data_IF_388076369385
#
_entry.id   IF_388076369385
#
_cell.length_a   1.000
_cell.length_b   1.000
_cell.length_c   1.000
_cell.angle_alpha   90.00
_cell.angle_beta   90.00
_cell.angle_gamma   90.00
#
_symmetry.space_group_name_H-M   'P 1'
#
loop_
_entity.id
_entity.type
_entity.pdbx_description
1 polymer ?
#
# COMPACT_ATOMS: atom_id res chain seq x y z
N UNK A 1 15.82 16.13 -4.00
CA UNK A 1 14.46 16.98 -3.64
C UNK A 1 13.75 17.95 -4.53
N UNK A 2 12.49 17.55 -5.16
CA UNK A 2 11.77 17.79 -5.81
C UNK A 2 10.83 19.52 -4.85
N UNK A 3 11.40 20.53 -5.92
CA UNK A 3 10.89 21.57 -5.72
C UNK A 3 9.46 21.89 -6.01
N UNK A 4 8.39 22.99 -5.58
CA UNK A 4 7.30 23.50 -6.32
C UNK A 4 7.24 24.22 -6.24
N UNK A 5 7.20 24.56 -7.70
CA UNK A 5 6.63 25.91 -8.45
C UNK A 5 5.71 27.23 -7.81
N UNK A 6 5.76 28.34 -7.73
CA UNK A 6 4.33 29.24 -7.20
C UNK A 6 3.51 28.60 -7.35
N UNK A 7 2.29 28.63 -6.66
CA UNK A 7 0.77 28.82 -6.58
C UNK A 7 0.00 27.63 -6.57
N UNK A 8 0.52 26.09 -5.92
CA UNK A 8 0.21 24.95 -6.18
C UNK A 8 -1.19 25.05 -4.62
N UNK A 9 -2.43 24.74 -4.82
CA UNK A 9 -3.45 24.92 -3.77
C UNK A 9 -3.31 23.35 -3.26
N UNK A 10 -3.95 23.28 -1.80
CA UNK A 10 -3.77 21.71 -0.86
C UNK A 10 -4.58 20.95 -2.00
N UNK A 11 -3.71 20.06 -2.09
CA UNK A 11 -5.02 18.63 -3.15
C UNK A 11 -4.41 19.10 -4.21
N UNK A 12 -3.62 19.79 -5.27
CA UNK A 12 -3.55 20.10 -6.31
C UNK A 12 -2.05 19.82 -7.19
N UNK A 13 -1.43 19.23 -6.03
CA UNK A 13 0.08 18.47 -6.75
C UNK A 13 -0.17 17.11 -7.71
N UNK A 14 -0.18 17.44 -8.88
CA UNK A 14 -0.64 16.38 -9.74
C UNK A 14 0.79 16.31 -10.25
N UNK A 15 1.86 15.49 -9.28
CA UNK A 15 2.78 15.03 -10.02
C UNK A 15 2.32 13.48 -11.19
N UNK A 16 2.04 13.81 -12.00
CA UNK A 16 1.98 12.84 -13.41
C UNK A 16 3.08 11.83 -13.66
N UNK A 17 3.56 11.16 -12.55
CA UNK A 17 4.63 9.80 -13.26
C UNK A 17 3.83 8.85 -13.68
N UNK A 18 3.40 9.07 -15.06
CA UNK A 18 3.09 8.00 -15.35
C UNK A 18 4.22 6.42 -15.50
N UNK A 19 4.51 5.52 -15.00
CA UNK A 19 5.42 4.68 -15.36
C UNK A 19 5.09 3.74 -15.44
N UNK A 20 5.72 3.35 -16.41
CA UNK A 20 5.33 2.10 -17.51
C UNK A 20 5.73 0.86 -17.25
N UNK A 21 6.87 1.04 -15.75
CA UNK A 21 7.61 -0.02 -15.19
C UNK A 21 6.49 -0.52 -13.80
N UNK A 22 5.17 -0.77 -13.99
CA UNK A 22 4.67 -0.81 -13.02
C UNK A 22 4.37 -2.70 -13.36
N UNK A 23 4.88 -3.48 -12.30
CA UNK A 23 4.41 -5.23 -12.48
C UNK A 23 3.02 -5.17 -11.95
N UNK A 24 2.15 -4.88 -12.84
CA UNK A 24 0.37 -5.39 -12.27
C UNK A 24 0.77 -6.28 -13.20
N UNK A 25 0.86 -7.48 -12.66
CA UNK A 25 -0.19 -8.62 -12.76
C UNK A 25 -1.65 -8.01 -12.21
N UNK A 26 -2.37 -8.45 -13.11
CA UNK A 26 -4.33 -8.23 -12.95
C UNK A 26 -4.83 -8.62 -12.26
N UNK A 27 -3.63 -8.42 -10.36
CA UNK A 27 -4.72 -8.78 -9.10
C UNK A 27 -4.87 -7.54 -8.66
N UNK A 28 -4.62 -6.60 -9.48
CA UNK A 28 -5.29 -5.22 -9.13
C UNK A 28 -6.89 -5.28 -9.62
N UNK A 29 -7.67 -6.19 -9.98
CA UNK A 29 -9.23 -5.82 -10.31
C UNK A 29 -9.60 -7.14 -9.53
N UNK A 30 -8.97 -7.82 -8.63
CA UNK A 30 -9.85 -8.53 -7.36
C UNK A 30 -10.46 -8.19 -6.50
N UNK A 31 -10.43 -6.82 -6.19
CA UNK A 31 -11.43 -6.26 -4.96
C UNK A 31 -12.42 -6.01 -5.44
N UNK A 32 -12.98 -6.16 -6.72
CA UNK A 32 -14.03 -6.28 -7.37
C UNK A 32 -14.85 -7.62 -7.55
N UNK A 33 -14.36 -8.72 -7.37
CA UNK A 33 -14.54 -9.88 -7.87
C UNK A 33 -14.44 -11.15 -6.85
N UNK A 34 -15.45 -11.47 -6.03
CA UNK A 34 -14.61 -12.51 -5.02
C UNK A 34 -13.84 -13.61 -5.35
N UNK A 35 -13.56 -14.18 -5.94
CA UNK A 35 -12.96 -14.99 -6.46
C UNK A 35 -11.94 -15.43 -7.28
N UNK A 36 -10.50 -15.82 -6.85
CA UNK A 36 -8.88 -16.40 -7.65
C UNK A 36 -9.77 -17.47 -8.80
N UNK A 37 -11.41 -17.95 -8.85
CA UNK A 37 -11.53 -18.82 -9.39
C UNK A 37 -11.99 -18.74 -11.10
N UNK A 38 -12.15 -17.01 -11.51
CA UNK A 38 -13.16 -16.74 -12.09
C UNK A 38 -11.67 -16.43 -12.73
N UNK A 39 -11.03 -15.82 -12.85
CA UNK A 39 -9.24 -15.13 -13.55
C UNK A 39 -9.11 -16.16 -14.67
N UNK A 40 -9.23 -15.90 -15.53
CA UNK A 40 -8.44 -16.21 -17.30
C UNK A 40 -7.08 -16.40 -16.83
N UNK A 41 -6.39 -17.52 -16.99
CA UNK A 41 -5.15 -17.85 -16.68
C UNK A 41 -4.09 -18.30 -18.22
N UNK A 42 -2.56 -17.35 -18.10
CA UNK A 42 -2.10 -17.25 -19.37
C UNK A 42 -2.08 -18.66 -19.94
N UNK A 43 -2.28 -19.53 -20.97
CA UNK A 43 -2.25 -21.16 -21.70
C UNK A 43 -0.95 -21.37 -21.23
N UNK A 44 0.56 -20.25 -21.50
CA UNK A 44 1.88 -20.86 -21.77
C UNK A 44 1.84 -21.03 -19.82
N UNK A 45 2.42 -19.86 -19.37
CA UNK A 45 3.47 -20.35 -18.10
C UNK A 45 2.00 -20.03 -17.38
N UNK A 46 0.91 -20.50 -17.17
CA UNK A 46 -0.18 -20.44 -16.23
C UNK A 46 -0.15 -19.98 -14.87
N UNK A 47 0.64 -19.05 -14.63
CA UNK A 47 1.01 -17.91 -13.87
C UNK A 47 0.03 -16.73 -13.47
N UNK A 48 0.17 -16.28 -15.02
CA UNK A 48 -0.20 -14.71 -14.93
C UNK A 48 -1.88 -14.58 -15.47
N UNK A 49 -2.75 -14.14 -14.48
CA UNK A 49 -4.07 -14.19 -14.56
C UNK A 49 -4.43 -13.13 -14.78
N UNK A 50 -5.82 -12.80 -15.63
CA UNK A 50 -6.57 -12.03 -16.22
C UNK A 50 -8.05 -11.84 -15.83
N UNK A 51 -8.62 -10.68 -15.89
CA UNK A 51 -9.57 -10.57 -15.66
C UNK A 51 -10.67 -11.31 -17.33
N UNK A 52 -10.26 -10.78 -18.09
CA UNK A 52 -10.85 -11.03 -19.61
C UNK A 52 -9.47 -11.14 -20.34
N UNK A 53 -9.91 -11.29 -21.56
CA UNK A 53 -9.59 -11.55 -22.83
C UNK A 53 -8.78 -10.00 -23.70
N UNK A 54 -9.20 -8.54 -22.99
CA UNK A 54 -9.01 -7.79 -23.39
C UNK A 54 -7.87 -7.13 -22.41
N UNK A 55 -8.13 -7.46 -21.03
CA UNK A 55 -7.01 -7.20 -20.30
C UNK A 55 -5.90 -8.29 -20.28
N UNK A 56 -5.82 -9.40 -20.91
CA UNK A 56 -4.70 -10.10 -21.33
C UNK A 56 -3.88 -9.86 -22.79
N UNK A 57 -4.71 -9.31 -23.69
CA UNK A 57 -3.86 -8.73 -24.65
C UNK A 57 -3.18 -7.31 -24.28
N UNK A 58 -3.63 -6.64 -23.73
CA UNK A 58 -2.96 -5.28 -23.31
C UNK A 58 -1.66 -5.45 -22.69
N UNK A 59 -1.68 -6.22 -21.60
CA UNK A 59 -0.69 -6.81 -20.87
C UNK A 59 0.07 -8.07 -21.47
N UNK A 60 -0.14 -8.24 -22.82
CA UNK A 60 0.61 -9.13 -23.85
C UNK A 60 2.44 -8.59 -23.98
N UNK A 61 2.18 -7.12 -24.21
CA UNK A 61 3.60 -6.58 -24.58
C UNK A 61 4.56 -6.72 -23.48
N UNK A 62 4.08 -6.60 -22.36
CA UNK A 62 4.78 -6.26 -21.26
C UNK A 62 5.24 -8.06 -20.48
N UNK A 63 4.01 -8.75 -20.28
CA UNK A 63 4.30 -10.73 -20.09
C UNK A 63 4.90 -10.97 -20.66
N UNK A 64 4.79 -11.31 -22.40
CA UNK A 64 5.49 -12.03 -23.54
C UNK A 64 6.77 -12.65 -22.93
N UNK A 65 7.45 -11.18 -22.62
CA UNK A 65 9.56 -12.07 -22.57
C UNK A 65 9.19 -12.16 -20.86
N UNK A 66 8.18 -12.16 -20.06
CA UNK A 66 8.37 -12.43 -18.49
C UNK A 66 8.01 -13.92 -18.53
N UNK A 67 6.73 -14.23 -19.73
CA UNK A 67 6.63 -15.57 -19.94
C UNK A 67 6.99 -17.03 -20.51
N UNK A 68 8.13 -16.34 -20.74
CA UNK A 68 9.14 -17.10 -21.31
C UNK A 68 10.22 -17.87 -20.29
N UNK A 69 10.06 -16.67 -19.31
CA UNK A 69 11.26 -17.08 -18.23
C UNK A 69 10.47 -17.74 -16.84
N UNK A 70 9.19 -17.14 -17.29
CA UNK A 70 8.34 -18.53 -15.89
C UNK A 70 8.24 -19.76 -16.38
N UNK A 71 8.13 -19.92 -18.06
CA UNK A 71 7.71 -21.54 -18.49
C UNK A 71 9.14 -21.83 -18.17
N UNK A 72 10.52 -21.65 -18.03
CA UNK A 72 11.25 -22.32 -17.82
C UNK A 72 11.50 -22.79 -16.51
N UNK A 73 11.46 -21.97 -15.78
CA UNK A 73 11.63 -22.02 -13.89
C UNK A 73 10.20 -22.87 -13.09
N UNK A 74 9.13 -23.13 -14.31
CA UNK A 74 8.32 -23.76 -13.47
C UNK A 74 8.82 -25.23 -13.03
N UNK A 75 8.18 -25.69 -11.84
CA UNK A 75 7.61 -25.33 -10.70
C UNK A 75 8.27 -24.35 -9.62
N UNK A 76 9.86 -23.74 -10.09
CA UNK A 76 9.99 -22.59 -8.92
C UNK A 76 10.04 -21.78 -9.60
N UNK A 77 9.12 -20.89 -8.56
CA UNK A 77 8.75 -19.63 -8.87
C UNK A 77 9.65 -18.48 -8.48
N UNK A 78 10.10 -17.46 -9.38
CA UNK A 78 11.09 -16.12 -8.88
C UNK A 78 10.26 -15.45 -7.40
N UNK A 79 10.38 -14.90 -6.92
CA UNK A 79 10.13 -13.97 -5.85
C UNK A 79 10.05 -12.22 -6.53
N UNK A 80 8.63 -11.70 -6.18
CA UNK A 80 8.49 -10.63 -6.51
C UNK A 80 9.38 -9.35 -7.35
N UNK A 81 10.74 -9.50 -5.77
CA UNK A 81 11.77 -8.65 -6.12
C UNK A 81 11.83 -9.04 -7.52
N UNK A 82 12.76 -10.19 -7.78
CA UNK A 82 13.18 -10.91 -8.82
C UNK A 82 12.52 -10.44 -9.94
N UNK A 83 10.82 -10.86 -9.62
CA UNK A 83 10.06 -10.33 -11.26
C UNK A 83 10.48 -8.66 -11.68
N UNK A 84 10.18 -8.19 -10.14
CA UNK A 84 10.35 -6.56 -10.92
C UNK A 84 11.69 -6.06 -11.46
N UNK A 85 12.55 -6.58 -11.09
CA UNK A 85 14.12 -6.91 -11.32
C UNK A 85 14.27 -7.15 -12.93
N UNK A 86 13.97 -8.12 -13.29
CA UNK A 86 13.90 -8.87 -14.30
C UNK A 86 12.70 -7.82 -15.51
N UNK A 87 11.40 -7.41 -14.81
CA UNK A 87 10.52 -7.07 -15.38
C UNK A 87 11.37 -5.38 -16.27
N UNK A 88 12.32 -4.43 -14.86
CA UNK A 88 13.08 -2.99 -15.90
C UNK A 88 13.94 -3.67 -16.79
N UNK A 89 14.82 -5.07 -16.54
CA UNK A 89 15.75 -5.06 -18.20
C UNK A 89 14.65 -4.73 -19.06
N UNK A 90 13.44 -5.76 -19.21
CA UNK A 90 12.43 -5.86 -20.02
C UNK A 90 12.45 -4.84 -20.85
N UNK A 91 11.96 -4.08 -19.88
CA UNK A 91 11.35 -2.80 -20.12
C UNK A 91 11.89 -1.65 -20.79
N UNK A 92 13.02 -1.30 -20.53
CA UNK A 92 14.74 -0.51 -20.81
C UNK A 92 14.77 -1.93 -22.30
N UNK A 93 14.94 -2.97 -22.49
CA UNK A 93 15.15 -3.53 -23.61
C UNK A 93 14.18 -3.26 -24.77
N UNK A 94 13.16 -2.94 -24.75
CA UNK A 94 11.45 -2.43 -25.50
C UNK A 94 11.17 -0.93 -25.03
N UNK A 95 12.32 0.35 -25.24
CA UNK A 95 10.89 1.40 -25.21
C UNK A 95 10.48 1.54 -25.48
N UNK A 96 9.20 2.72 -24.78
CA UNK A 96 7.97 3.05 -25.40
C UNK A 96 8.66 4.34 -27.04
N UNK A 97 7.73 4.19 -27.82
CA UNK A 97 7.89 5.15 -29.21
C UNK A 97 7.90 6.59 -28.54
N UNK A 98 7.26 6.81 -27.01
CA UNK A 98 7.46 8.19 -26.24
C UNK A 98 8.06 8.29 -24.94
N UNK A 99 8.94 8.67 -24.58
CA UNK A 99 9.05 8.69 -23.19
C UNK A 99 8.96 10.73 -23.07
N UNK A 100 8.64 10.40 -21.98
CA UNK A 100 8.44 11.71 -21.22
C UNK A 100 9.99 11.27 -19.94
N UNK A 101 10.80 12.46 -20.18
CA UNK A 101 12.47 12.05 -19.94
C UNK A 101 12.05 12.23 -18.15
N UNK A 102 12.39 11.13 -17.38
CA UNK A 102 12.46 10.64 -16.06
C UNK A 102 13.13 11.55 -15.61
N UNK A 103 12.45 12.22 -14.17
CA UNK A 103 13.36 13.37 -13.34
C UNK A 103 14.73 12.62 -12.71
N UNK A 104 14.60 10.90 -12.59
CA UNK A 104 15.25 9.80 -11.86
C UNK A 104 16.20 8.96 -12.63
N UNK A 105 17.15 8.32 -13.10
CA UNK A 105 16.93 7.21 -13.90
C UNK A 105 17.66 6.06 -12.85
N UNK A 106 17.57 4.43 -13.08
CA UNK A 106 17.69 3.35 -12.30
C UNK A 106 18.95 3.28 -11.84
N UNK A 107 20.20 4.15 -12.74
CA UNK A 107 21.49 3.99 -12.36
C UNK A 107 21.50 5.37 -10.77
N UNK A 108 21.06 6.31 -10.93
CA UNK A 108 21.12 7.40 -9.96
C UNK A 108 20.33 6.72 -8.54
N UNK A 109 19.83 5.51 -8.85
CA UNK A 109 19.04 4.90 -7.06
C UNK A 109 19.90 4.76 -6.37
N UNK A 110 19.54 4.72 -5.17
CA UNK A 110 20.56 4.54 -4.32
C UNK A 110 20.54 2.70 -3.79
N UNK A 111 21.70 2.15 -3.72
CA UNK A 111 21.73 0.41 -3.53
C UNK A 111 22.20 0.00 -2.16
N UNK A 112 23.02 1.21 -1.67
CA UNK A 112 23.70 0.82 -0.11
C UNK A 112 24.63 -0.28 -0.16
N UNK A 113 25.05 -0.94 -1.14
CA UNK A 113 25.71 -2.40 -0.40
C UNK A 113 27.03 -2.11 -0.39
N UNK A 114 27.71 -0.82 -0.38
CA UNK A 114 28.36 -0.76 0.44
C UNK A 114 28.68 -0.25 2.35
N UNK A 115 27.80 0.16 2.73
CA UNK A 115 27.49 0.31 4.28
C UNK A 115 26.31 -1.02 4.38
N UNK A 116 25.92 -1.98 3.73
CA UNK A 116 25.29 -2.43 3.72
C UNK A 116 26.08 -3.71 4.76
N UNK A 117 25.63 -4.54 5.87
CA UNK A 117 26.21 -6.00 6.69
C UNK A 117 26.29 -6.90 5.50
N UNK A 118 27.57 -7.63 5.76
CA UNK A 118 27.68 -9.18 4.86
C UNK A 118 26.29 -9.79 5.16
N UNK A 119 25.78 -10.12 6.11
CA UNK A 119 24.76 -10.77 6.22
C UNK A 119 23.41 -10.92 5.40
N UNK A 120 22.76 -9.24 4.98
CA UNK A 120 22.11 -8.88 4.00
C UNK A 120 22.14 -8.52 2.67
N UNK A 121 23.74 -8.50 2.43
CA UNK A 121 24.36 -8.89 0.96
C UNK A 121 24.61 -10.29 0.49
N UNK A 122 24.71 -11.23 0.96
CA UNK A 122 24.36 -12.86 0.74
C UNK A 122 23.06 -13.05 0.54
N UNK A 123 21.60 -12.42 1.55
CA UNK A 123 20.58 -12.64 1.04
C UNK A 123 20.24 -12.03 -0.52
N UNK A 124 20.80 -11.04 -0.56
CA UNK A 124 20.43 -10.40 -2.13
C UNK A 124 21.36 -11.14 -2.91
N UNK A 125 22.66 -11.40 -2.85
CA UNK A 125 23.26 -12.27 -3.83
C UNK A 125 22.52 -13.68 -4.13
N UNK A 126 21.48 -14.20 -2.99
CA UNK A 126 21.05 -15.04 -3.65
C UNK A 126 19.92 -14.65 -4.61
N UNK A 127 19.34 -13.44 -4.26
CA UNK A 127 18.01 -13.08 -5.33
C UNK A 127 18.80 -12.80 -6.74
N UNK A 128 20.17 -12.09 -6.65
CA UNK A 128 20.48 -12.34 -7.99
C UNK A 128 21.05 -13.28 -8.63
N UNK A 129 21.35 -13.92 -8.05
CA UNK A 129 21.77 -15.15 -8.33
C UNK A 129 20.45 -15.83 -9.08
N UNK A 130 19.52 -15.50 -8.90
CA UNK A 130 17.94 -16.40 -9.07
C UNK A 130 17.54 -15.49 -10.44
N UNK A 131 17.46 -14.13 -10.23
CA UNK A 131 17.35 -13.05 -11.45
C UNK A 131 18.16 -12.96 -12.33
N UNK A 132 19.71 -13.77 -12.53
CA UNK A 132 20.63 -14.33 -13.77
C UNK A 132 19.89 -15.60 -14.16
N UNK A 133 19.79 -16.24 -13.37
CA UNK A 133 19.15 -17.78 -13.54
C UNK A 133 17.87 -17.21 -14.49
N UNK A 134 16.87 -16.28 -14.07
CA UNK A 134 15.63 -16.28 -14.59
C UNK A 134 15.43 -15.47 -15.93
N UNK A 135 16.36 -14.49 -16.36
CA UNK A 135 16.42 -13.86 -17.16
C UNK A 135 17.64 -14.11 -18.63
N UNK A 136 18.41 -15.43 -17.83
CA UNK A 136 19.68 -15.67 -18.65
C UNK A 136 19.73 -15.72 -20.19
N UNK A 137 18.49 -16.11 -20.41
CA UNK A 137 18.15 -16.98 -22.17
C UNK A 137 17.98 -15.46 -22.89
N UNK A 138 17.02 -14.47 -22.11
CA UNK A 138 17.18 -12.95 -22.82
C UNK A 138 17.55 -12.52 -22.82
N UNK A 139 18.84 -12.15 -21.92
CA UNK A 139 19.56 -11.49 -21.93
C UNK A 139 21.16 -12.02 -22.97
N UNK A 140 21.32 -13.42 -22.97
CA UNK A 140 22.12 -14.00 -23.56
C UNK A 140 22.18 -14.13 -25.31
N UNK A 141 20.35 -13.73 -25.32
CA UNK A 141 19.97 -13.41 -26.78
C UNK A 141 20.29 -12.14 -28.11
N UNK A 142 20.99 -11.42 -26.59
CA UNK A 142 21.09 -10.01 -26.77
C UNK A 142 22.60 -9.52 -27.51
N UNK A 143 22.22 -8.72 -28.59
CA UNK A 143 23.72 -8.33 -29.17
C UNK A 143 24.64 -7.53 -28.16
N UNK A 144 25.69 -7.50 -28.43
CA UNK A 144 26.67 -6.37 -27.42
C UNK A 144 26.31 -5.04 -27.66
N UNK A 145 25.83 -4.59 -28.42
CA UNK A 145 25.32 -3.28 -28.86
C UNK A 145 24.18 -2.87 -27.86
N UNK A 146 23.09 -3.79 -27.49
CA UNK A 146 21.73 -3.71 -27.25
C UNK A 146 22.75 -3.81 -25.48
N UNK A 147 23.29 -4.76 -25.17
CA UNK A 147 23.75 -5.21 -23.45
C UNK A 147 24.84 -3.62 -23.32
N UNK A 148 25.03 -3.19 -24.15
CA UNK A 148 26.03 -1.97 -23.55
C UNK A 148 25.17 -0.37 -23.81
N UNK A 149 24.16 -1.09 -24.13
CA UNK A 149 23.14 0.38 -24.14
C UNK A 149 22.12 0.69 -22.90
N UNK A 150 21.83 -1.25 -22.41
CA UNK A 150 21.37 -0.90 -20.84
C UNK A 150 22.42 -0.47 -19.80
N UNK A 151 21.79 0.89 -18.59
CA UNK A 151 22.04 1.25 -17.68
C UNK A 151 22.97 0.35 -16.78
N UNK A 152 23.91 0.78 -16.43
CA UNK A 152 25.10 0.05 -15.46
C UNK A 152 24.70 -1.09 -14.29
N UNK A 153 23.47 -0.45 -13.61
CA UNK A 153 22.80 -1.34 -12.69
C UNK A 153 22.01 -2.89 -13.03
N UNK A 154 21.36 -2.93 -14.66
CA UNK A 154 21.10 -3.54 -15.30
C UNK A 154 21.95 -4.69 -15.64
N UNK A 155 23.40 -4.26 -15.62
CA UNK A 155 24.34 -4.86 -15.41
C UNK A 155 25.19 -6.40 -15.06
N UNK A 156 24.66 -5.65 -13.82
CA UNK A 156 25.00 -6.04 -12.01
C UNK A 156 23.41 -6.86 -11.85
N UNK A 157 23.56 -7.77 -11.65
CA UNK A 157 22.50 -8.31 -10.83
C UNK A 157 21.85 -7.89 -9.34
N UNK A 158 23.29 -7.99 -8.92
CA UNK A 158 23.07 -7.79 -7.32
C UNK A 158 23.13 -6.17 -7.26
N UNK A 159 23.67 -5.17 -7.91
CA UNK A 159 22.98 -3.53 -7.70
C UNK A 159 21.80 -3.77 -8.06
N UNK A 160 21.09 -4.36 -9.07
CA UNK A 160 20.10 -3.93 -9.46
C UNK A 160 18.87 -4.74 -8.47
N UNK A 161 19.07 -5.63 -7.82
CA UNK A 161 18.27 -5.97 -6.93
C UNK A 161 18.36 -5.31 -5.69
N UNK A 162 19.42 -4.57 -5.55
CA UNK A 162 19.78 -3.96 -4.27
C UNK A 162 19.10 -2.79 -4.70
N UNK A 163 19.59 -1.61 -5.36
CA UNK A 163 18.36 -0.71 -6.00
C UNK A 163 16.41 -0.65 -6.02
N UNK A 164 16.73 -2.02 -6.73
CA UNK A 164 15.09 -2.26 -6.58
C UNK A 164 14.67 -2.63 -5.33
N UNK A 165 14.92 -3.24 -4.06
CA UNK A 165 14.42 -3.62 -2.86
C UNK A 165 14.58 -2.60 -2.03
N UNK A 166 15.33 -1.12 -2.65
CA UNK A 166 15.68 -0.17 -1.21
C UNK A 166 14.39 1.17 -1.70
N UNK A 167 13.95 0.73 -3.48
CA UNK A 167 13.50 1.81 -3.66
C UNK A 167 12.15 1.70 -4.50
N UNK A 168 11.44 0.11 -4.19
CA UNK A 168 10.22 -0.27 -4.68
C UNK A 168 9.07 -0.02 -3.80
N UNK A 169 7.64 0.49 -4.53
CA UNK A 169 6.81 1.42 -3.86
C UNK A 169 5.01 -0.06 -3.42
N UNK A 170 5.33 -0.28 -2.50
CA UNK A 170 4.19 -1.19 -2.26
C UNK A 170 2.76 -0.47 -3.32
N UNK A 171 2.33 -1.21 -3.99
CA UNK A 171 0.82 -0.94 -4.58
C UNK A 171 -0.25 -1.71 -3.97
N UNK A 172 -0.92 -0.55 -3.83
CA UNK A 172 -2.57 -0.32 -3.38
C UNK A 172 -3.77 -0.25 -4.27
N UNK A 173 -4.81 -0.45 -3.89
CA UNK A 173 -6.04 -0.29 -4.58
C UNK A 173 -6.64 0.81 -3.69
N UNK A 174 -7.96 1.48 -3.85
CA UNK A 174 -8.13 2.82 -3.38
C UNK A 174 -8.71 2.63 -2.06
N UNK A 175 -9.06 1.32 -1.82
CA UNK A 175 -9.21 1.13 -0.27
C UNK A 175 -7.97 0.69 0.85
N UNK A 176 -6.82 1.29 -0.16
CA UNK A 176 -5.47 0.71 0.34
C UNK A 176 -5.01 -0.89 0.50
N UNK A 177 -6.10 -1.88 -0.17
CA UNK A 177 -5.15 -3.07 0.35
C UNK A 177 -4.01 -3.51 -0.51
N UNK A 178 -2.73 -4.02 -0.09
CA UNK A 178 -2.06 -4.05 -1.02
C UNK A 178 -2.21 -5.04 -2.11
N UNK A 179 -1.73 -4.93 -3.10
CA UNK A 179 -2.12 -5.46 -4.26
C UNK A 179 -0.37 -6.61 -4.99
N UNK A 180 0.39 -5.46 -4.52
CA UNK A 180 1.79 -5.76 -5.13
C UNK A 180 2.93 -4.84 -5.08
N UNK A 181 4.26 -4.78 -5.95
CA UNK A 181 5.45 -4.20 -5.66
C UNK A 181 5.36 -3.53 -6.97
N UNK A 182 6.10 -2.14 -7.17
CA UNK A 182 5.95 -1.64 -8.18
C UNK A 182 7.82 -0.52 -8.21
N UNK A 183 7.80 0.07 -8.87
CA UNK A 183 9.40 0.71 -9.09
C UNK A 183 8.62 2.49 -9.91
N UNK A 184 8.89 3.29 -9.29
CA UNK A 184 8.58 4.80 -9.87
C UNK A 184 9.84 5.54 -9.67
N UNK A 185 10.49 5.43 -10.71
CA UNK A 185 12.02 6.10 -10.34
C UNK A 185 12.00 7.54 -10.05
N UNK A 186 10.86 8.60 -10.46
CA UNK A 186 10.28 9.88 -10.68
C UNK A 186 10.02 10.08 -8.88
N UNK A 187 9.70 9.41 -8.20
CA UNK A 187 8.85 8.84 -7.51
C UNK A 187 10.06 9.15 -5.77
N UNK A 188 10.68 8.21 -6.43
CA UNK A 188 12.09 7.48 -5.29
C UNK A 188 12.91 9.01 -4.93
N UNK A 189 12.75 9.69 -5.57
CA UNK A 189 13.17 11.35 -5.15
C UNK A 189 12.62 11.91 -3.70
N UNK A 190 11.65 11.50 -3.61
CA UNK A 190 11.10 12.15 -2.62
C UNK A 190 11.86 11.26 -1.21
N UNK A 191 12.03 12.07 -0.08
CA UNK A 191 12.56 11.97 1.36
C UNK A 191 11.30 10.82 2.29
N UNK A 192 11.67 10.66 3.16
CA UNK A 192 10.91 10.31 4.32
C UNK A 192 10.72 11.29 5.23
N UNK A 193 9.66 11.17 5.81
CA UNK A 193 9.01 12.20 7.07
C UNK A 193 8.12 11.53 7.85
N UNK A 194 7.91 11.17 9.20
CA UNK A 194 7.08 10.44 10.26
C UNK A 194 5.36 11.47 9.83
N UNK A 195 5.87 12.48 9.52
CA UNK A 195 4.45 13.60 9.40
C UNK A 195 4.22 13.94 8.29
N UNK A 196 4.34 13.32 7.07
CA UNK A 196 4.61 14.46 5.87
C UNK A 196 3.34 14.81 5.01
N UNK A 197 3.65 15.77 4.19
CA UNK A 197 3.53 16.64 3.59
C UNK A 197 2.54 16.29 2.70
N UNK A 198 3.14 14.91 2.16
CA UNK A 198 2.39 14.42 1.18
C UNK A 198 1.65 13.28 0.98
N UNK A 199 1.10 12.62 0.48
CA UNK A 199 0.55 11.18 0.10
C UNK A 199 0.71 10.61 -0.99
N UNK A 200 0.56 9.42 -1.02
CA UNK A 200 0.70 8.65 -2.49
C UNK A 200 -0.68 7.89 -2.77
N UNK A 201 -1.45 8.05 -3.64
CA UNK A 201 -2.57 7.15 -3.71
C UNK A 201 -2.60 6.56 -5.05
N UNK A 202 -3.08 5.28 -5.81
CA UNK A 202 -2.99 4.69 -6.69
C UNK A 202 -4.46 4.44 -7.33
N UNK A 203 -4.20 4.91 -8.67
CA UNK A 203 -5.24 4.73 -9.38
C UNK A 203 -5.07 3.55 -10.68
N UNK A 204 -5.44 2.47 -10.21
CA UNK A 204 -4.81 1.04 -10.82
C UNK A 204 -3.04 1.21 -10.65
N UNK A 205 -2.35 1.03 -12.08
CA UNK A 205 -1.30 0.91 -12.22
C UNK A 205 -0.22 2.90 -11.70
N UNK A 206 -1.32 3.25 -11.46
CA UNK A 206 -0.63 4.83 -11.94
C UNK A 206 -1.09 5.34 -10.26
N UNK A 207 0.48 6.30 -9.91
CA UNK A 207 0.78 6.98 -8.96
C UNK A 207 0.34 8.31 -8.93
N UNK A 208 -0.42 8.90 -7.76
CA UNK A 208 -0.14 10.40 -7.90
C UNK A 208 -0.03 10.73 -6.50
N UNK A 209 1.10 11.46 -6.63
CA UNK A 209 1.12 12.39 -5.60
C UNK A 209 0.61 13.56 -5.25
N UNK A 210 0.19 13.46 -3.85
CA UNK A 210 -1.19 14.68 -3.47
C UNK A 210 -0.82 15.24 -1.93
N UNK A 211 -1.01 16.65 -1.88
CA UNK A 211 -0.35 17.03 -0.95
C UNK A 211 -1.63 17.11 0.32
N UNK A 212 -1.28 17.02 1.45
CA UNK A 212 -2.06 16.87 2.40
C UNK A 212 -1.99 18.23 3.28
N UNK A 213 -0.89 19.11 3.55
CA UNK A 213 -0.53 19.95 4.18
C UNK A 213 -0.48 21.23 3.06
N UNK A 214 -0.64 22.71 3.89
CA UNK A 214 0.10 23.61 3.09
C UNK A 214 1.50 23.58 2.83
N UNK A 215 2.20 24.08 1.09
CA UNK A 215 3.36 23.97 0.96
C UNK A 215 3.74 25.08 0.47
N UNK A 216 5.01 25.83 0.73
CA UNK A 216 5.51 26.99 0.07
C UNK A 216 6.26 26.46 -0.74
N UNK A 217 6.55 27.44 -1.91
CA UNK A 217 8.21 27.77 -2.96
C UNK A 217 8.86 27.61 -1.93
N UNK A 218 9.83 26.47 -1.96
CA UNK A 218 11.09 25.83 -1.59
C UNK A 218 10.79 24.91 -0.73
N UNK A 219 10.08 24.44 0.12
CA UNK A 219 9.43 23.26 0.87
C UNK A 219 10.01 22.07 0.06
N UNK A 220 10.75 20.83 0.71
CA UNK A 220 10.89 19.53 0.34
C UNK A 220 9.46 18.62 0.59
N UNK A 221 9.35 18.13 -0.79
CA UNK A 221 8.02 17.67 -0.70
C UNK A 221 8.06 16.07 0.29
N UNK A 222 7.72 15.08 0.85
CA UNK A 222 7.81 14.32 2.21
C UNK A 222 6.71 13.22 1.76
N UNK A 223 7.16 12.21 1.81
CA UNK A 223 6.16 10.99 2.05
C UNK A 223 6.42 10.06 3.34
N UNK A 224 5.65 9.67 3.82
CA UNK A 224 6.24 8.20 4.45
C UNK A 224 6.44 6.67 3.88
N UNK A 225 7.81 6.22 4.87
CA UNK A 225 7.73 5.17 4.08
C UNK A 225 7.54 3.68 5.04
N UNK A 226 7.34 4.20 6.46
CA UNK A 226 6.73 3.79 7.42
C UNK A 226 4.91 3.66 7.27
N UNK A 227 4.90 2.95 8.05
CA UNK A 227 3.56 2.90 8.98
C UNK A 227 3.30 4.00 9.59
N UNK A 228 2.18 4.59 9.85
CA UNK A 228 2.07 5.95 10.74
C UNK A 228 1.87 5.38 12.37
N UNK A 229 0.98 3.91 12.40
CA UNK A 229 0.78 3.62 13.72
C UNK A 229 1.45 2.72 13.77
N UNK A 230 2.93 3.11 14.37
CA UNK A 230 3.61 2.58 14.66
C UNK A 230 4.97 3.35 16.00
N UNK A 231 5.20 2.29 17.20
CA UNK A 231 6.44 3.32 17.73
C UNK A 231 7.55 3.65 17.16
N UNK A 232 8.13 5.01 17.91
CA UNK A 232 9.08 5.14 17.19
C UNK A 232 10.44 4.20 17.23
N UNK A 233 10.59 3.45 17.74
CA UNK A 233 11.59 2.20 18.11
C UNK A 233 11.24 1.54 16.91
N UNK A 234 10.55 1.11 16.48
CA UNK A 234 9.77 0.14 15.11
C UNK A 234 9.96 0.91 14.31
N UNK A 235 9.44 2.08 14.04
CA UNK A 235 9.70 3.08 12.65
C UNK A 235 11.36 3.08 12.74
N UNK A 236 11.98 3.63 13.67
CA UNK A 236 13.32 3.98 13.18
C UNK A 236 14.11 2.41 12.43
N UNK A 237 13.90 1.20 13.51
CA UNK A 237 14.26 0.44 13.43
C UNK A 237 13.95 -0.24 12.23
N UNK A 238 12.63 0.08 11.50
CA UNK A 238 12.40 0.03 10.14
C UNK A 238 13.31 0.88 9.21
N UNK A 239 13.02 1.85 9.14
CA UNK A 239 13.98 3.01 8.22
C UNK A 239 15.64 2.53 8.31
N UNK A 240 16.25 2.13 9.43
CA UNK A 240 17.73 2.12 9.47
C UNK A 240 17.94 0.71 8.77
N UNK A 241 16.61 -0.55 8.64
CA UNK A 241 17.00 -2.05 8.56
C UNK A 241 16.65 -1.83 7.18
N UNK A 242 15.84 -1.41 6.21
CA UNK A 242 15.41 -1.08 4.67
C UNK A 242 16.02 0.18 4.34
N UNK A 243 16.18 1.63 4.61
CA UNK A 243 16.74 2.64 3.82
C UNK A 243 18.27 2.91 4.62
N UNK A 244 18.55 2.39 5.22
CA UNK A 244 19.62 2.96 5.74
C UNK A 244 20.06 4.22 6.62
N UNK A 245 18.92 4.90 6.70
CA UNK A 245 19.31 5.88 7.74
C UNK A 245 18.07 6.32 9.08
N UNK A 246 18.86 7.11 10.26
CA UNK A 246 17.79 7.42 10.98
C UNK A 246 16.78 8.43 11.21
N UNK A 247 15.92 8.61 11.27
CA UNK A 247 14.79 9.70 11.25
C UNK A 247 15.00 10.54 12.26
N UNK A 248 15.10 11.97 12.04
CA UNK A 248 15.15 13.03 13.09
C UNK A 248 14.19 14.19 12.54
N UNK A 249 13.30 13.49 12.31
CA UNK A 249 11.89 14.40 12.32
C UNK A 249 11.37 14.98 13.58
N UNK A 250 10.43 15.75 13.80
CA UNK A 250 9.76 16.05 14.93
C UNK A 250 9.02 15.15 15.48
N UNK A 251 8.28 14.49 14.77
CA UNK A 251 7.69 12.79 15.60
C UNK A 251 8.91 12.25 16.02
N UNK A 252 9.59 11.66 15.40
CA UNK A 252 11.00 11.10 16.21
C UNK A 252 11.64 11.48 17.22
N UNK A 253 11.92 12.97 17.61
CA UNK A 253 12.20 13.28 18.76
C UNK A 253 11.37 14.30 19.53
N UNK A 254 10.07 13.71 19.50
CA UNK A 254 9.24 14.04 20.59
C UNK A 254 8.24 12.30 20.70
N UNK A 255 8.71 11.79 21.87
CA UNK A 255 7.95 10.72 23.10
C UNK A 255 6.81 10.87 22.74
N UNK A 256 5.98 12.06 23.17
CA UNK A 256 4.47 12.02 23.58
C UNK A 256 3.47 10.83 22.48
N UNK A 257 3.59 11.31 21.31
CA UNK A 257 2.87 10.17 20.83
C UNK A 257 3.19 9.01 20.78
N UNK A 258 4.10 8.28 21.04
CA UNK A 258 4.60 6.95 21.74
C UNK A 258 4.03 6.59 23.34
N UNK A 259 3.92 7.83 23.47
CA UNK A 259 3.07 7.77 25.17
C UNK A 259 1.75 7.11 25.00
N UNK A 260 0.97 8.42 23.86
CA UNK A 260 -0.34 8.33 23.81
C UNK A 260 -0.83 6.26 23.33
N UNK A 261 0.07 6.47 22.19
CA UNK A 261 0.25 5.07 21.39
C UNK A 261 0.49 3.48 22.69
N UNK A 262 1.06 3.70 23.94
CA UNK A 262 1.16 2.94 24.86
C UNK A 262 0.48 3.53 26.10
N UNK A 263 -0.82 4.08 26.02
CA UNK A 263 -1.76 4.73 27.23
C UNK A 263 -1.94 3.19 28.08
N UNK A 264 -2.25 3.51 29.24
CA UNK A 264 -2.86 2.76 30.17
C UNK A 264 -1.63 1.58 31.05
N UNK A 265 -1.81 0.66 32.04
CA UNK A 265 -0.70 0.43 32.57
C UNK A 265 -0.14 -0.89 31.48
N UNK A 266 1.61 -0.92 31.78
CA UNK A 266 2.03 -2.19 30.83
C UNK A 266 1.68 -3.44 30.93
N UNK A 267 1.16 -3.50 31.94
CA UNK A 267 0.92 -5.41 32.55
C UNK A 267 -0.09 -5.67 32.32
N UNK A 268 -1.19 -4.52 31.97
CA UNK A 268 -2.66 -4.64 31.10
C UNK A 268 -2.27 -4.99 30.11
N UNK A 269 -1.58 -4.35 29.07
CA UNK A 269 -1.60 -4.00 27.57
C UNK A 269 -0.42 -5.07 26.86
N UNK A 270 0.34 -5.42 28.06
CA UNK A 270 1.67 -6.73 27.69
C UNK A 270 0.80 -7.76 26.93
N UNK A 271 -0.31 -8.34 27.85
CA UNK A 271 -0.53 -9.57 26.56
C UNK A 271 -0.78 -9.37 25.52
N UNK A 272 -1.68 -8.52 25.35
CA UNK A 272 -2.39 -7.97 23.29
C UNK A 272 -1.12 -8.04 23.19
N UNK A 273 0.19 -7.22 23.42
CA UNK A 273 0.93 -7.24 21.96
C UNK A 273 1.69 -8.32 21.84
N UNK A 274 2.10 -9.55 23.27
CA UNK A 274 2.74 -10.72 22.70
C UNK A 274 1.30 -11.55 22.09
N UNK A 275 0.43 -11.52 21.89
CA UNK A 275 -0.75 -12.19 21.19
C UNK A 275 -0.17 -11.49 19.63
N UNK A 276 -0.50 -10.77 19.00
CA UNK A 276 -0.50 -9.95 17.69
C UNK A 276 0.10 -11.24 16.35
N UNK A 277 1.22 -11.45 17.05
CA UNK A 277 2.18 -12.32 16.03
C UNK A 277 1.36 -13.57 15.95
N UNK A 278 0.60 -14.15 16.71
CA UNK A 278 -0.12 -15.13 16.85
C UNK A 278 -1.60 -14.77 16.06
N UNK A 279 -2.12 -13.94 16.08
CA UNK A 279 -3.04 -13.16 15.35
C UNK A 279 -2.80 -12.88 13.66
N UNK A 280 -1.49 -12.25 13.51
CA UNK A 280 -1.18 -11.91 12.47
C UNK A 280 -1.29 -13.54 11.61
N UNK A 281 -0.78 -14.27 11.90
CA UNK A 281 -0.45 -16.06 11.72
C UNK A 281 -1.91 -16.58 11.02
N UNK A 282 -2.78 -15.88 12.37
CA UNK A 282 -4.55 -16.81 11.67
C UNK A 282 -4.96 -16.14 10.53
N UNK A 283 -4.54 -14.63 10.99
CA UNK A 283 -5.20 -13.98 9.64
C UNK A 283 -4.21 -14.50 8.00
N UNK A 284 -3.11 -14.59 8.47
CA UNK A 284 -2.36 -14.66 6.98
C UNK A 284 -2.89 -15.97 6.57
N UNK A 285 -3.37 -17.11 7.46
CA UNK A 285 -3.76 -18.48 6.88
C UNK A 285 -5.63 -18.66 6.93
N UNK A 286 -5.82 -17.35 7.33
CA UNK A 286 -7.27 -16.87 6.79
C UNK A 286 -8.44 -17.82 7.71
N UNK A 287 -7.70 -17.95 8.94
CA UNK A 287 -8.67 -18.46 10.40
C UNK A 287 -9.28 -17.86 10.86
N UNK A 288 -10.14 -17.34 10.31
CA UNK A 288 -11.08 -15.99 10.44
C UNK A 288 -11.83 -16.45 11.70
N UNK A 289 -12.37 -17.61 11.96
CA UNK A 289 -13.87 -17.58 13.24
C UNK A 289 -12.52 -17.83 14.48
N UNK A 290 -11.30 -18.65 14.29
CA UNK A 290 -10.55 -18.51 15.47
C UNK A 290 -9.72 -17.33 15.42
N UNK A 291 -9.53 -16.43 14.93
CA UNK A 291 -9.00 -15.20 14.80
C UNK A 291 -10.10 -14.35 15.58
N UNK A 292 -11.32 -14.17 15.53
CA UNK A 292 -12.44 -13.76 15.82
C UNK A 292 -12.54 -14.22 17.49
N UNK A 293 -12.78 -15.41 17.64
CA UNK A 293 -12.44 -16.14 19.16
C UNK A 293 -11.22 -15.66 20.41
N UNK A 294 -10.32 -15.32 19.53
CA UNK A 294 -8.79 -14.95 19.92
C UNK A 294 -8.89 -13.56 20.53
N UNK A 295 -9.57 -12.90 19.38
CA UNK A 295 -9.38 -11.15 19.52
C UNK A 295 -10.62 -10.70 20.47
N UNK A 296 -11.76 -11.54 20.43
CA UNK A 296 -12.95 -11.33 21.29
C UNK A 296 -12.30 -11.57 22.86
N UNK A 297 -12.10 -12.55 23.40
CA UNK A 297 -11.14 -13.05 24.35
C UNK A 297 -10.33 -11.92 24.79
N UNK A 298 -9.36 -11.09 24.03
CA UNK A 298 -8.32 -10.65 24.44
C UNK A 298 -8.94 -9.12 24.32
N UNK A 299 -10.01 -8.98 24.17
CA UNK A 299 -10.35 -7.56 23.97
C UNK A 299 -11.30 -6.92 25.18
N UNK A 300 -12.04 -8.64 25.67
CA UNK A 300 -13.10 -8.47 27.04
C UNK A 300 -12.50 -8.44 27.90
N UNK A 301 -11.18 -9.42 28.20
CA UNK A 301 -9.95 -9.37 29.42
C UNK A 301 -9.69 -7.82 29.57
N UNK A 302 -9.37 -6.71 28.28
CA UNK A 302 -8.45 -5.37 28.15
C UNK A 302 -9.89 -5.10 28.22
N UNK A 303 -11.20 -4.91 28.76
CA UNK A 303 -12.17 -3.91 28.80
C UNK A 303 -12.61 -3.19 29.71
N UNK A 304 -12.60 -1.76 29.62
CA UNK A 304 -12.13 -1.00 31.38
C UNK A 304 -10.92 -1.05 31.63
N UNK A 305 -9.64 -1.63 31.08
CA UNK A 305 -8.29 -1.98 31.58
C UNK A 305 -7.59 -0.65 30.98
N UNK A 306 -7.80 -1.33 29.80
CA UNK A 306 -6.74 -0.74 28.72
C UNK A 306 -7.50 0.45 27.75
N UNK A 307 -7.04 1.69 27.45
CA UNK A 307 -7.77 2.69 26.79
C UNK A 307 -7.96 2.40 25.07
N UNK A 308 -8.92 2.79 24.46
CA UNK A 308 -9.26 1.81 23.08
C UNK A 308 -8.00 2.95 22.19
N UNK A 309 -7.34 3.97 22.85
CA UNK A 309 -6.45 4.65 22.09
C UNK A 309 -5.12 3.48 21.87
N UNK A 310 -5.14 2.83 22.78
CA UNK A 310 -3.60 1.75 22.83
C UNK A 310 -3.84 1.07 21.61
N UNK A 311 -2.05 1.09 20.80
CA UNK A 311 -1.96 0.99 19.88
C UNK A 311 -2.39 -1.08 19.52
N UNK A 312 -1.88 -1.73 20.59
CA UNK A 312 -1.91 -3.11 20.57
C UNK A 312 -3.55 -3.66 20.56
N UNK A 313 -4.38 -2.67 21.35
CA UNK A 313 -5.68 -2.81 21.70
C UNK A 313 -6.49 -2.85 20.06
N UNK A 314 -6.11 -0.92 19.86
CA UNK A 314 -6.73 -0.72 18.03
C UNK A 314 -6.54 -1.56 16.91
N UNK A 315 -5.40 -2.10 16.86
CA UNK A 315 -4.63 -3.61 16.19
C UNK A 315 -5.25 -4.68 16.04
N UNK A 316 -5.56 -4.91 17.90
CA UNK A 316 -6.80 -6.34 18.04
C UNK A 316 -8.22 -6.08 17.57
N UNK A 317 -8.66 -4.81 17.45
CA UNK A 317 -10.30 -4.39 17.65
C UNK A 317 -10.15 -4.41 15.30
N UNK A 318 -9.15 -3.85 15.10
CA UNK A 318 -8.90 -3.52 13.39
C UNK A 318 -9.59 -5.36 13.30
N UNK A 319 -8.02 -6.19 13.65
CA UNK A 319 -8.27 -7.68 13.41
C UNK A 319 -9.63 -8.39 13.53
N UNK A 320 -10.36 -7.84 14.82
CA UNK A 320 -11.99 -8.65 14.60
C UNK A 320 -12.78 -7.63 14.01
N UNK A 321 -12.76 -6.59 13.50
CA UNK A 321 -13.24 -5.73 12.78
C UNK A 321 -13.14 -7.05 11.40
N UNK A 322 -12.29 -6.97 10.67
CA UNK A 322 -11.55 -7.97 9.38
C UNK A 322 -12.26 -9.23 9.28
N UNK A 323 -12.16 -10.53 10.67
CA UNK A 323 -12.62 -11.14 11.09
C UNK A 323 -14.20 -11.36 11.01
N UNK A 324 -15.17 -10.17 11.37
CA UNK A 324 -15.90 -9.89 11.43
C UNK A 324 -17.02 -10.10 10.07
N UNK A 325 -16.66 -9.18 9.43
CA UNK A 325 -16.37 -8.82 7.86
C UNK A 325 -16.70 -9.98 6.80
N UNK A 326 -15.46 -10.85 6.84
CA UNK A 326 -15.12 -12.31 6.56
C UNK A 326 -15.61 -13.36 6.99
N UNK A 327 -16.46 -13.20 7.78
CA UNK A 327 -17.57 -14.22 8.46
C UNK A 327 -18.79 -13.81 8.66
N UNK A 328 -18.91 -12.78 7.92
CA UNK A 328 -20.44 -11.60 7.58
C UNK A 328 -21.22 -11.33 8.43
N UNK A 329 -20.29 -11.22 9.86
CA UNK A 329 -21.07 -11.19 10.52
C UNK A 329 -21.32 -9.09 11.20
N UNK A 330 -22.28 -8.69 10.26
CA UNK A 330 -22.15 -7.11 9.90
C UNK A 330 -22.24 -6.66 11.15
N UNK A 331 -22.97 -6.91 12.07
CA UNK A 331 -23.34 -6.08 13.19
C UNK A 331 -22.68 -6.36 14.06
N UNK A 332 -22.07 -7.82 14.78
CA UNK A 332 -20.23 -7.70 15.53
C UNK A 332 -19.30 -6.59 14.64
N UNK A 333 -18.84 -6.58 12.92
CA UNK A 333 -18.33 -5.99 12.41
C UNK A 333 -18.37 -4.25 12.65
N UNK A 334 -19.28 -3.81 12.91
CA UNK A 334 -19.85 -2.62 12.79
C UNK A 334 -19.49 -2.47 13.86
N UNK A 335 -19.58 -2.71 15.54
CA UNK A 335 -19.55 -2.33 16.75
C UNK A 335 -17.75 -2.44 17.36
N UNK A 336 -17.16 -2.94 16.41
CA UNK A 336 -16.33 -3.18 16.26
C UNK A 336 -15.17 -1.79 15.67
N UNK A 337 -16.00 -1.64 14.16
CA UNK A 337 -15.61 -0.64 13.54
C UNK A 337 -16.01 0.33 14.54
N UNK A 338 -17.23 0.97 14.88
CA UNK A 338 -17.37 2.06 15.41
C UNK A 338 -16.20 2.44 16.43
N UNK A 339 -15.45 1.57 17.19
CA UNK A 339 -14.64 1.42 18.82
C UNK A 339 -13.50 1.99 17.84
N UNK A 340 -13.30 2.03 16.66
CA UNK A 340 -11.49 2.03 16.13
C UNK A 340 -11.60 3.88 16.00
N UNK A 341 -12.94 4.27 15.47
CA UNK A 341 -13.10 5.48 14.73
C UNK A 341 -12.44 6.61 15.83
N UNK A 342 -12.41 6.87 16.97
CA UNK A 342 -11.61 7.83 18.21
C UNK A 342 -10.51 7.65 18.31
N UNK A 343 -10.08 6.41 17.64
CA UNK A 343 -8.58 6.36 17.94
C UNK A 343 -7.09 6.41 16.70
N UNK A 344 -8.59 6.33 15.42
CA UNK A 344 -8.10 6.58 13.96
C UNK A 344 -7.93 8.31 14.41
N UNK A 345 -8.83 9.04 14.31
CA UNK A 345 -8.87 10.41 14.40
C UNK A 345 -7.91 10.75 15.29
N UNK A 346 -7.66 10.47 16.51
CA UNK A 346 -6.42 10.65 17.12
C UNK A 346 -4.86 10.31 17.40
N UNK A 347 -4.93 9.43 16.12
CA UNK A 347 -3.83 8.99 15.53
C UNK A 347 -2.99 9.44 14.47
N UNK A 348 -4.00 9.54 13.30
CA UNK A 348 -3.41 9.68 12.29
C UNK A 348 -3.81 11.42 11.93
N UNK A 349 -2.96 11.92 11.69
CA UNK A 349 -3.01 13.65 11.09
C UNK A 349 -4.05 13.59 10.06
N UNK A 350 -4.63 14.64 10.29
CA UNK A 350 -5.90 15.53 9.52
C UNK A 350 -5.51 15.96 8.26
N UNK A 351 -5.61 15.87 7.03
CA UNK A 351 -6.42 15.02 6.38
C UNK A 351 -5.24 13.54 6.32
N UNK A 352 -5.81 12.32 6.24
CA UNK A 352 -5.19 11.33 6.66
C UNK A 352 -6.03 10.03 5.64
N UNK A 353 -5.28 9.75 4.78
CA UNK A 353 -5.84 8.02 3.68
C UNK A 353 -6.26 7.41 4.56
N UNK A 354 -5.59 6.77 5.43
CA UNK A 354 -6.01 5.39 6.29
C UNK A 354 -7.55 5.42 7.08
N UNK A 355 -7.67 6.75 7.68
CA UNK A 355 -8.57 7.96 8.79
C UNK A 355 -9.46 7.66 7.94
N UNK A 356 -9.55 8.00 5.97
CA UNK A 356 -10.85 8.27 5.14
C UNK A 356 -11.16 6.93 5.00
N UNK A 357 -10.61 5.95 4.57
CA UNK A 357 -10.61 4.64 4.21
C UNK A 357 -11.62 3.90 5.50
N UNK A 358 -10.89 3.95 6.64
CA UNK A 358 -11.54 3.65 7.61
C UNK A 358 -13.14 4.15 8.34
N UNK A 359 -13.55 5.19 8.12
CA UNK A 359 -14.55 5.96 7.93
C UNK A 359 -15.27 5.16 7.09
N UNK A 360 -14.95 5.49 5.33
CA UNK A 360 -15.51 4.24 4.49
C UNK A 360 -16.18 3.24 4.71
N UNK A 361 -15.23 2.59 5.54
CA UNK A 361 -15.48 0.91 5.94
C UNK A 361 -16.77 1.14 6.73
N UNK A 362 -16.61 1.83 7.93
CA UNK A 362 -17.76 1.80 8.95
C UNK A 362 -18.95 2.36 8.28
N UNK A 363 -18.85 3.31 7.83
CA UNK A 363 -20.06 3.70 6.65
C UNK A 363 -20.69 3.20 5.83
N UNK A 364 -19.83 1.75 5.03
CA UNK A 364 -20.35 0.99 4.37
C UNK A 364 -21.59 0.16 5.26
N UNK A 365 -20.78 -0.07 7.13
CA UNK A 365 -21.20 -1.12 7.16
C UNK A 365 -23.00 -0.30 7.66
N UNK A 366 -22.93 0.50 8.21
CA UNK A 366 -24.18 1.51 8.75
C UNK A 366 -25.33 1.16 7.38
N UNK A 367 -24.75 1.62 6.32
CA UNK A 367 -25.69 1.67 5.48
C UNK A 367 -26.55 0.29 4.81
N UNK A 368 -25.60 -1.11 5.23
CA UNK A 368 -25.85 -2.23 5.01
C UNK A 368 -27.01 -2.69 6.11
N UNK A 369 -26.28 -2.13 7.37
CA UNK A 369 -27.16 -2.52 8.51
C UNK A 369 -28.69 -1.23 8.83
N UNK A 370 -29.34 -0.39 7.77
CA UNK A 370 -29.97 0.64 7.26
C UNK A 370 -30.12 1.77 8.41
N UNK A 371 -28.60 2.00 8.98
CA UNK A 371 -28.58 3.00 9.74
C UNK A 371 -28.19 4.16 8.93
N UNK A 372 -29.28 4.16 7.82
CA UNK A 372 -29.02 5.59 6.75
C UNK A 372 -28.38 6.65 7.07
N UNK A 373 -29.02 7.24 8.64
CA UNK A 373 -28.71 8.42 9.12
C UNK A 373 -27.41 8.94 9.41
N UNK A 374 -26.51 7.89 10.17
CA UNK A 374 -25.49 7.36 10.70
C UNK A 374 -24.51 7.36 9.44
N UNK A 375 -24.81 6.63 8.84
CA UNK A 375 -23.99 6.36 7.27
C UNK A 375 -23.87 7.84 6.47
N UNK A 376 -25.02 8.32 6.37
CA UNK A 376 -24.35 9.74 5.96
C UNK A 376 -23.57 10.55 6.69
N UNK A 377 -23.84 10.62 7.77
CA UNK A 377 -22.84 11.45 8.61
C UNK A 377 -21.19 11.16 8.51
N UNK A 378 -21.33 9.57 8.61
CA UNK A 378 -19.73 8.74 8.55
C UNK A 378 -19.36 9.09 7.26
N UNK A 379 -19.87 9.13 6.00
CA UNK A 379 -19.94 8.96 4.92
C UNK A 379 -19.12 10.81 4.48
N UNK A 380 -19.82 11.68 5.33
CA UNK A 380 -19.73 12.78 5.07
C UNK A 380 -18.29 13.01 5.38
N UNK A 381 -18.23 12.63 6.79
CA UNK A 381 -16.47 13.05 7.29
C UNK A 381 -15.21 12.06 6.44
N UNK A 382 -15.61 11.04 5.76
CA UNK A 382 -15.03 10.23 4.96
C UNK A 382 -14.52 10.99 3.95
N UNK A 383 -15.66 11.25 2.86
CA UNK A 383 -15.50 12.23 1.98
C UNK A 383 -14.75 13.77 2.00
N UNK A 384 -14.86 14.64 2.98
CA UNK A 384 -13.53 15.46 3.55
C UNK A 384 -12.01 14.97 3.30
N UNK A 385 -11.58 14.11 4.00
CA UNK A 385 -10.88 13.76 3.82
C UNK A 385 -10.39 12.99 2.50
N UNK A 386 -11.30 12.08 1.60
CA UNK A 386 -10.82 11.48 0.10
C UNK A 386 -10.38 12.38 -0.29
N UNK A 387 -11.30 13.45 -0.83
CA UNK A 387 -11.78 14.46 -1.73
C UNK A 387 -10.48 14.71 -1.44
N UNK A 388 -9.49 14.95 -0.53
CA UNK A 388 -8.11 15.98 -0.37
C UNK A 388 -7.10 14.46 -0.49
N UNK A 389 -7.38 12.88 -0.14
CA UNK A 389 -5.80 12.35 -0.22
C UNK A 389 -6.42 11.65 -1.70
N UNK A 390 -7.44 11.49 -2.03
CA UNK A 390 -7.51 10.67 -3.11
C UNK A 390 -7.56 11.49 -4.51
N UNK A 391 -8.38 12.74 -4.19
CA UNK A 391 -8.98 13.53 -4.99
C UNK A 391 -10.43 13.07 -5.64
N UNK A 392 -11.36 14.57 -5.94
CA UNK A 392 -12.74 14.20 -6.40
C UNK A 392 -12.46 13.44 -7.78
N UNK A 393 -11.93 13.14 -8.46
CA UNK A 393 -11.81 12.49 -9.73
C UNK A 393 -11.64 10.76 -9.34
N UNK A 394 -11.01 10.53 -8.64
CA UNK A 394 -10.66 9.30 -7.86
C UNK A 394 -12.01 8.38 -8.16
N UNK A 395 -11.77 6.95 -8.45
CA UNK A 395 -13.12 6.67 -8.49
C UNK A 395 -13.65 5.71 -6.91
N UNK A 396 -12.91 5.90 -5.93
CA UNK A 396 -12.87 5.41 -4.61
C UNK A 396 -14.03 6.50 -4.09
N UNK A 397 -13.82 8.04 -4.73
CA UNK A 397 -14.18 9.18 -4.30
C UNK A 397 -15.59 9.53 -4.43
N UNK A 398 -15.63 9.13 -6.25
CA UNK A 398 -16.98 9.04 -6.68
C UNK A 398 -17.58 7.91 -6.06
N UNK A 399 -17.46 6.71 -5.80
CA UNK A 399 -18.27 5.78 -5.27
C UNK A 399 -18.69 6.21 -4.11
N UNK A 400 -18.04 6.63 -3.13
CA UNK A 400 -18.40 7.42 -1.89
C UNK A 400 -19.66 8.45 -2.47
N UNK A 401 -19.61 9.29 -3.10
CA UNK A 401 -20.67 10.56 -3.34
C UNK A 401 -22.06 9.52 -4.01
N UNK A 402 -21.69 9.05 -4.64
CA UNK A 402 -22.71 7.74 -4.97
C UNK A 402 -23.73 7.36 -3.77
N UNK A 403 -22.64 7.04 -3.04
CA UNK A 403 -23.92 6.13 -1.39
C UNK A 403 -24.10 7.54 -0.74
N UNK A 404 -23.13 8.76 -0.65
CA UNK A 404 -24.11 9.36 -0.09
C UNK A 404 -25.30 9.82 -0.50
N UNK A 405 -25.49 10.17 -1.66
CA UNK A 405 -26.40 10.24 -2.34
C UNK A 405 -27.70 9.64 -2.14
N UNK A 406 -27.23 8.33 -2.42
CA UNK A 406 -28.55 7.09 -2.41
C UNK A 406 -28.99 6.97 -0.33
N UNK A 407 -27.85 7.27 0.23
CA UNK A 407 -28.51 7.96 1.71
C UNK A 407 -29.50 8.60 2.00
N UNK A 408 -29.11 9.84 1.17
CA UNK A 408 -30.21 10.91 1.06
C UNK A 408 -31.61 10.90 0.62
N UNK A 409 -31.26 10.17 -0.68
CA UNK A 409 -32.68 9.58 -1.31
C UNK A 409 -33.57 9.03 -0.33
N UNK A 410 -33.08 7.38 0.33
CA UNK A 410 -33.53 7.02 1.53
C UNK A 410 -34.42 7.85 2.52
N UNK A 411 -32.80 9.02 3.26
CA UNK A 411 -33.73 9.86 3.95
C UNK A 411 -35.16 10.57 3.40
N UNK A 412 -35.00 10.65 2.80
CA UNK A 412 -36.22 11.96 1.93
C UNK A 412 -37.12 10.64 1.45
N UNK A 413 -37.65 9.74 1.75
CA UNK A 413 -38.56 9.02 1.16
C UNK A 413 -38.76 8.24 2.39
N UNK A 414 -38.01 7.83 3.24
CA UNK A 414 -38.52 7.78 5.17
C UNK A 414 -39.44 8.92 5.59
N UNK A 415 -39.23 10.32 5.19
CA UNK A 415 -39.65 11.24 5.97
C UNK A 415 -41.04 11.91 5.13
N UNK A 416 -41.09 11.28 3.57
CA UNK A 416 -42.20 11.57 2.69
C UNK A 416 -43.32 10.58 3.12
N UNK A 417 -43.08 8.94 3.78
CA UNK A 417 -43.94 8.27 3.58
C UNK A 417 -44.48 8.24 5.49
N UNK A 418 -44.18 9.43 5.98
CA UNK A 418 -44.76 9.21 7.40
C UNK A 418 -46.12 10.61 7.13
N UNK A 419 -46.49 10.88 6.10
CA UNK A 419 -47.88 11.89 6.29
C UNK A 419 -48.86 11.10 5.35
#
# INVERSE_FOLDING_TARGET
MVIIGKGQKLGEILVWVVMRLSLVICNLLMSKTNTRETLLRCSQCKMARYCDTTCQKQAWSVHKRECKCLCRLLPRLPTDSVRLAARAIFALLSPPKSSIGELYTLDEHESHLDSMPEQKKEGLSQLASMLEAYTQQEVSNLTQEVTSALPSSCRDALSLIAKVTCNCFTISDGELQELGVGLYPSLSLLNHDCRPNCVMVFEGTKIQLRAVQDINPGDELTISYTETLSLTEDRQKQLEDQYHFVCRCQRCESPEEDGLMLSGEKAKWSPLKEALSRLEGLKTESKWQELLESCSHLLSAADGEVPDENLYKLRITDMALDASVHLELWEEALRYGIKTLPAYRRHYPDPHPVHGVQLLRVGKLQHYLEFTDDALDTFTQAFKILKITHGEDHPLTFDLQMKMEECRCETDHKSSGKH
#
